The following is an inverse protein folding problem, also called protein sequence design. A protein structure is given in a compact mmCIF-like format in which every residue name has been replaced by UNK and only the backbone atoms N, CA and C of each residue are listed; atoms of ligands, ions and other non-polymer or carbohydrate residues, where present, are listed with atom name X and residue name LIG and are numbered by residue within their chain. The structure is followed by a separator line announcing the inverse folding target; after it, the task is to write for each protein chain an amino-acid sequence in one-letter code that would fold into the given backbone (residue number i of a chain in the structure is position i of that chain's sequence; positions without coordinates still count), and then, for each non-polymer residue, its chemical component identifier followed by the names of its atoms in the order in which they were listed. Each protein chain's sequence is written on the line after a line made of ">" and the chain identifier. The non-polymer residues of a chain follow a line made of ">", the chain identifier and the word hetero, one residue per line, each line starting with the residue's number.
data_IF_801235546268
#
_entry.id   IF_801235546268
#
_cell.length_a   1.000
_cell.length_b   1.000
_cell.length_c   1.000
_cell.angle_alpha   90.00
_cell.angle_beta   90.00
_cell.angle_gamma   90.00
#
_symmetry.space_group_name_H-M   'P 1'
#
loop_
_entity.id
_entity.type
_entity.pdbx_description
1 polymer ?
#
# COMPACT_ATOMS: atom_id res chain seq x y z
N UNK A 1 -38.95 67.49 -37.52
CA UNK A 1 -38.57 66.20 -37.06
C UNK A 1 -37.64 66.28 -36.17
N UNK A 2 -37.50 66.26 -35.12
CA UNK A 2 -36.23 66.70 -33.98
C UNK A 2 -36.24 65.97 -33.25
N UNK A 3 -35.61 64.96 -32.70
CA UNK A 3 -35.66 64.18 -31.33
C UNK A 3 -35.18 62.61 -31.39
N UNK A 4 -33.75 62.53 -31.84
CA UNK A 4 -33.56 61.32 -31.13
C UNK A 4 -31.98 60.98 -31.12
N UNK A 5 -31.25 61.59 -30.49
CA UNK A 5 -29.58 61.84 -30.15
C UNK A 5 -29.03 62.50 -28.97
N UNK A 6 -30.06 61.84 -28.23
CA UNK A 6 -29.62 62.66 -26.37
C UNK A 6 -29.41 61.15 -25.20
N UNK A 7 -29.36 60.04 -25.79
CA UNK A 7 -29.87 59.02 -25.21
C UNK A 7 -28.15 57.99 -24.94
N UNK A 8 -26.84 58.11 -25.71
CA UNK A 8 -25.69 57.41 -25.58
C UNK A 8 -24.22 57.79 -25.51
N UNK A 9 -25.22 58.99 -24.49
CA UNK A 9 -23.66 59.85 -23.97
C UNK A 9 -23.44 59.75 -22.02
N UNK A 10 -24.16 59.15 -21.68
CA UNK A 10 -24.02 58.96 -20.26
C UNK A 10 -23.85 57.57 -19.30
N UNK A 11 -23.68 56.43 -20.14
CA UNK A 11 -23.31 54.92 -19.76
C UNK A 11 -21.80 54.71 -19.48
N UNK A 12 -20.55 55.46 -19.79
CA UNK A 12 -19.27 55.36 -20.28
C UNK A 12 -18.20 55.66 -18.70
N UNK A 13 -18.85 55.95 -17.65
CA UNK A 13 -17.88 56.02 -16.48
C UNK A 13 -18.38 55.99 -15.34
N UNK A 14 -18.62 54.40 -15.10
CA UNK A 14 -18.20 54.06 -13.79
C UNK A 14 -18.15 52.45 -13.75
N UNK A 15 -17.46 51.93 -14.14
CA UNK A 15 -16.61 50.44 -13.60
C UNK A 15 -15.66 51.02 -12.97
N UNK A 16 -15.77 51.47 -11.76
CA UNK A 16 -14.42 51.42 -10.51
C UNK A 16 -14.32 50.07 -10.76
N UNK A 17 -12.88 49.69 -11.16
CA UNK A 17 -11.90 48.29 -10.91
C UNK A 17 -11.44 48.49 -9.23
N UNK A 18 -12.60 48.00 -8.68
CA UNK A 18 -12.45 47.72 -7.18
C UNK A 18 -11.57 46.59 -7.52
N UNK A 19 -10.56 46.56 -8.02
CA UNK A 19 -8.64 46.08 -7.02
C UNK A 19 -9.61 45.61 -6.25
N UNK A 20 -10.01 44.14 -5.79
CA UNK A 20 -9.74 43.54 -3.91
C UNK A 20 -8.30 42.62 -4.30
N UNK A 21 -7.83 43.59 -3.54
CA UNK A 21 -6.39 43.32 -2.75
C UNK A 21 -7.11 42.18 -1.90
N UNK A 22 -7.22 40.91 -2.28
CA UNK A 22 -7.76 39.94 -1.65
C UNK A 22 -6.48 39.91 -1.15
N UNK A 23 -6.19 40.34 0.20
CA UNK A 23 -4.93 39.90 1.23
C UNK A 23 -4.85 38.42 1.41
N UNK A 24 -4.02 38.13 0.27
CA UNK A 24 -3.22 36.68 0.42
C UNK A 24 -3.35 36.48 1.96
N UNK A 25 -3.56 35.33 2.65
CA UNK A 25 -3.40 34.64 3.69
C UNK A 25 -2.40 34.43 3.36
N UNK A 26 -1.38 35.00 4.70
CA UNK A 26 -0.05 34.64 4.71
C UNK A 26 0.46 33.43 4.42
N UNK A 27 1.08 33.07 3.72
CA UNK A 27 1.63 31.83 3.16
C UNK A 27 2.40 30.93 4.29
N UNK A 28 1.47 29.70 4.62
CA UNK A 28 2.47 29.18 6.16
C UNK A 28 3.52 29.43 5.99
N UNK A 29 4.54 29.77 7.16
CA UNK A 29 5.57 29.66 6.97
C UNK A 29 6.63 28.45 6.78
N UNK A 30 7.14 28.20 5.55
CA UNK A 30 7.82 27.45 5.20
C UNK A 30 8.63 26.78 6.48
N UNK A 31 8.90 27.43 7.22
CA UNK A 31 9.71 26.17 8.62
C UNK A 31 8.35 25.06 9.41
N UNK A 32 7.44 25.96 9.30
CA UNK A 32 6.56 25.49 10.21
C UNK A 32 5.91 24.22 9.14
N UNK A 33 6.03 23.92 8.11
CA UNK A 33 5.30 23.28 7.55
C UNK A 33 6.86 22.07 7.62
N UNK A 34 7.88 22.00 7.43
CA UNK A 34 8.93 20.80 7.75
C UNK A 34 8.89 20.70 9.34
N UNK A 35 8.96 21.58 10.19
CA UNK A 35 9.04 20.90 11.71
C UNK A 35 7.68 19.98 11.69
N UNK A 36 6.65 20.35 11.20
CA UNK A 36 5.51 18.99 11.35
C UNK A 36 5.71 18.01 10.17
N UNK A 37 5.94 17.97 9.49
CA UNK A 37 6.16 16.62 8.55
C UNK A 37 7.56 15.84 9.59
N UNK A 38 8.65 16.43 10.06
CA UNK A 38 9.35 16.27 10.87
C UNK A 38 9.03 15.28 11.82
N UNK A 39 8.42 15.88 13.33
CA UNK A 39 7.77 15.28 14.06
C UNK A 39 6.71 14.29 13.59
N UNK A 40 5.79 14.59 12.69
CA UNK A 40 5.14 13.28 11.93
C UNK A 40 6.01 11.99 12.01
N UNK A 41 6.93 12.20 11.18
CA UNK A 41 7.75 10.67 11.07
C UNK A 41 8.79 10.41 12.35
N UNK A 42 8.70 11.61 12.71
CA UNK A 42 9.68 10.96 14.54
C UNK A 42 8.69 10.04 15.01
N UNK A 43 6.90 10.87 15.03
CA UNK A 43 6.15 9.84 15.45
C UNK A 43 5.96 8.42 15.38
N UNK A 44 5.54 8.74 13.86
CA UNK A 44 5.48 7.25 13.73
C UNK A 44 6.76 6.20 13.61
N UNK A 45 7.89 7.03 13.55
CA UNK A 45 8.92 5.78 14.10
C UNK A 45 9.17 5.09 15.17
N UNK A 46 8.76 6.03 16.62
CA UNK A 46 8.28 5.69 17.90
C UNK A 46 7.12 5.38 18.20
N UNK A 47 6.20 5.00 17.12
CA UNK A 47 4.83 4.34 16.89
C UNK A 47 5.70 2.81 16.66
N UNK A 48 6.16 3.07 15.39
CA UNK A 48 6.78 1.63 15.07
C UNK A 48 7.39 0.72 15.83
N UNK A 49 8.36 1.47 16.71
CA UNK A 49 9.16 0.68 17.64
C UNK A 49 8.22 0.05 18.84
N UNK A 50 7.36 0.69 18.87
CA UNK A 50 6.42 0.46 20.06
C UNK A 50 5.53 -0.83 19.46
N UNK A 51 5.58 -0.78 18.08
CA UNK A 51 4.81 -1.66 17.22
C UNK A 51 5.52 -2.98 17.38
N UNK A 52 6.75 -2.51 17.10
CA UNK A 52 7.89 -3.92 17.23
C UNK A 52 7.89 -4.38 18.20
N UNK A 53 8.21 -3.59 19.51
CA UNK A 53 8.14 -4.17 21.02
C UNK A 53 6.80 -4.70 21.49
N UNK A 54 5.88 -4.56 20.98
CA UNK A 54 4.61 -4.81 21.10
C UNK A 54 4.28 -6.44 20.79
N UNK A 55 4.83 -6.58 19.41
CA UNK A 55 4.64 -7.79 18.60
C UNK A 55 5.52 -8.71 19.45
N UNK A 56 6.60 -8.18 19.60
CA UNK A 56 7.92 -9.81 20.22
C UNK A 56 7.21 -9.93 21.82
N UNK A 57 6.88 -8.76 22.19
CA UNK A 57 5.66 -9.12 24.06
C UNK A 57 4.92 -9.77 24.25
N UNK A 58 3.92 -9.34 22.97
CA UNK A 58 2.53 -9.78 23.19
C UNK A 58 1.87 -10.98 22.22
N UNK A 59 1.70 -12.08 22.64
CA UNK A 59 1.49 -13.07 21.48
C UNK A 59 -0.06 -14.01 22.71
N UNK A 60 0.04 -15.43 21.60
CA UNK A 60 -1.53 -16.18 22.45
C UNK A 60 -0.91 -16.72 23.83
N UNK A 61 0.17 -17.02 23.79
CA UNK A 61 1.30 -17.05 24.99
C UNK A 61 1.57 -16.52 25.74
N UNK A 62 1.51 -15.90 27.17
CA UNK A 62 1.39 -14.56 27.62
C UNK A 62 3.05 -15.09 28.07
N UNK A 63 3.76 -14.05 27.77
CA UNK A 63 5.66 -14.38 28.47
C UNK A 63 5.88 -12.73 28.91
N UNK A 64 6.29 -13.74 30.20
CA UNK A 64 6.47 -12.25 30.85
C UNK A 64 7.28 -11.24 30.51
N UNK A 65 8.10 -9.95 30.74
CA UNK A 65 8.45 -9.06 29.97
C UNK A 65 10.01 -9.78 30.44
N UNK A 66 10.11 -10.26 31.19
CA UNK A 66 11.54 -10.44 31.80
C UNK A 66 11.91 -11.15 31.53
N UNK A 67 10.77 -12.24 30.96
CA UNK A 67 11.18 -13.80 30.03
C UNK A 67 11.60 -12.81 28.28
N UNK A 68 10.70 -12.38 27.73
CA UNK A 68 11.19 -11.59 26.69
C UNK A 68 12.32 -11.03 26.29
N UNK A 69 12.88 -10.40 27.37
CA UNK A 69 14.24 -9.56 27.40
C UNK A 69 15.37 -10.78 27.82
N UNK A 70 15.23 -11.70 28.45
CA UNK A 70 15.89 -12.83 28.59
C UNK A 70 16.72 -13.28 27.41
N UNK A 71 14.68 -13.34 27.05
CA UNK A 71 15.38 -14.70 25.27
C UNK A 71 15.92 -14.05 24.25
N UNK A 72 15.42 -12.73 24.45
CA UNK A 72 16.55 -11.63 23.43
C UNK A 72 17.57 -11.32 23.70
N UNK A 73 18.44 -11.41 24.68
CA UNK A 73 19.94 -10.73 24.98
C UNK A 73 20.37 -12.11 26.00
N UNK A 74 20.08 -12.70 26.52
CA UNK A 74 20.87 -14.07 27.23
C UNK A 74 20.13 -15.34 26.89
N UNK A 75 19.50 -15.76 25.86
CA UNK A 75 18.93 -17.03 25.63
C UNK A 75 19.59 -18.16 26.33
N UNK A 76 18.55 -19.01 27.11
CA UNK A 76 18.74 -20.08 28.05
C UNK A 76 18.96 -21.44 27.22
N UNK A 77 18.04 -21.01 26.38
CA UNK A 77 17.40 -22.36 25.43
C UNK A 77 15.93 -22.87 25.98
N UNK A 78 15.29 -22.23 26.95
CA UNK A 78 13.65 -22.33 27.30
C UNK A 78 12.88 -22.39 25.92
N UNK A 79 11.73 -22.53 26.35
CA UNK A 79 10.45 -23.07 25.54
C UNK A 79 9.68 -21.58 25.13
N UNK A 80 10.09 -20.79 26.25
CA UNK A 80 10.20 -18.54 25.77
C UNK A 80 10.86 -18.17 24.85
N UNK A 81 12.37 -18.76 24.95
CA UNK A 81 13.13 -18.40 23.96
C UNK A 81 13.01 -18.85 22.74
N UNK A 82 12.67 -20.09 22.41
CA UNK A 82 12.00 -20.43 20.76
C UNK A 82 10.84 -19.68 20.53
N UNK A 83 9.66 -19.26 21.44
CA UNK A 83 8.85 -18.41 20.93
C UNK A 83 9.11 -17.28 20.86
N UNK A 84 9.84 -16.86 20.98
CA UNK A 84 10.29 -15.16 21.00
C UNK A 84 11.26 -14.88 19.50
N UNK A 85 12.50 -15.91 20.05
CA UNK A 85 13.51 -15.82 18.63
C UNK A 85 12.82 -16.86 17.19
N UNK A 86 12.13 -17.82 17.34
CA UNK A 86 11.57 -18.56 16.58
C UNK A 86 10.51 -18.35 15.63
N UNK A 87 9.86 -17.57 16.31
CA UNK A 87 8.14 -17.34 16.23
C UNK A 87 7.79 -16.29 16.17
N UNK A 88 8.58 -15.10 17.11
CA UNK A 88 7.84 -13.71 16.79
C UNK A 88 8.81 -12.96 16.49
N UNK A 89 10.04 -12.87 16.73
CA UNK A 89 11.35 -12.12 16.24
C UNK A 89 10.52 -12.25 14.08
N UNK A 90 10.71 -13.07 13.85
CA UNK A 90 10.56 -13.27 12.51
C UNK A 90 9.40 -12.61 11.74
N UNK A 91 8.16 -12.80 12.47
CA UNK A 91 7.05 -12.49 12.22
C UNK A 91 6.72 -11.36 12.03
N UNK A 92 7.51 -10.17 13.51
CA UNK A 92 7.81 -9.33 13.32
C UNK A 92 8.38 -8.70 11.92
N UNK A 93 9.60 -9.10 12.24
CA UNK A 93 10.62 -8.65 10.63
C UNK A 93 9.94 -8.63 9.36
N UNK A 94 8.88 -9.70 9.51
CA UNK A 94 8.02 -10.06 8.26
C UNK A 94 7.09 -8.59 8.11
N UNK A 95 6.45 -8.18 9.23
CA UNK A 95 5.37 -7.21 9.23
C UNK A 95 5.78 -6.05 9.13
N UNK A 96 7.23 -5.77 9.49
CA UNK A 96 7.53 -4.36 9.06
C UNK A 96 8.20 -4.67 7.52
N UNK A 97 8.34 -5.68 7.12
CA UNK A 97 9.34 -5.52 5.56
C UNK A 97 7.50 -5.49 4.58
N UNK A 98 6.76 -6.32 4.93
CA UNK A 98 5.51 -6.45 4.39
C UNK A 98 4.25 -5.28 4.17
N UNK A 99 4.42 -5.05 5.87
CA UNK A 99 3.39 -3.23 5.83
C UNK A 99 4.29 -2.08 5.36
N UNK A 100 5.28 -2.25 5.39
CA UNK A 100 6.38 -1.18 4.97
C UNK A 100 5.98 -0.85 3.46
N UNK A 101 6.01 -2.15 2.52
CA UNK A 101 6.02 -2.75 1.27
C UNK A 101 4.74 -1.98 0.85
N UNK A 102 3.69 -2.77 1.57
CA UNK A 102 2.00 -2.17 0.81
C UNK A 102 1.63 -0.59 1.21
N UNK A 103 2.61 -0.06 2.43
CA UNK A 103 1.89 1.21 2.41
C UNK A 103 2.54 2.15 1.53
N UNK A 104 4.04 1.75 1.24
CA UNK A 104 4.46 2.42 -0.29
C UNK A 104 3.85 1.98 -1.51
N UNK A 105 3.63 1.05 -1.21
CA UNK A 105 3.14 0.93 -2.59
C UNK A 105 1.67 1.27 -2.51
N UNK A 106 0.89 1.78 -1.80
CA UNK A 106 -0.51 2.48 -2.04
C UNK A 106 -0.15 3.62 -2.03
N UNK A 107 0.58 4.45 -1.58
CA UNK A 107 0.94 5.60 -1.73
C UNK A 107 1.53 6.00 -3.27
N UNK A 108 2.32 4.82 -4.08
CA UNK A 108 2.64 5.13 -5.49
C UNK A 108 1.68 4.79 -6.09
N UNK A 109 0.86 4.19 -6.01
CA UNK A 109 -0.47 3.79 -6.40
C UNK A 109 -1.42 5.03 -7.27
N UNK A 110 -2.17 5.29 -5.66
CA UNK A 110 -2.62 6.45 -5.60
C UNK A 110 -1.85 7.71 -6.35
N UNK A 111 -0.75 8.00 -6.04
CA UNK A 111 -0.07 9.00 -6.89
C UNK A 111 -0.14 8.94 -8.77
N UNK A 112 0.40 7.48 -9.42
CA UNK A 112 0.30 7.07 -10.50
C UNK A 112 -1.01 6.98 -11.23
N UNK A 113 -2.18 6.78 -10.53
CA UNK A 113 -3.38 6.61 -11.07
C UNK A 113 -4.23 8.47 -10.40
N UNK A 114 -3.70 8.73 -9.80
CA UNK A 114 -4.15 10.30 -9.16
C UNK A 114 -5.68 10.25 -8.99
N UNK A 115 -5.70 9.06 -8.08
CA UNK A 115 -6.91 8.46 -7.10
C UNK A 115 -6.63 7.86 -5.74
N UNK A 116 -6.79 8.93 -4.35
CA UNK A 116 -6.76 8.97 -3.15
C UNK A 116 -7.46 7.18 -3.42
N UNK A 117 -8.22 6.58 -3.86
CA UNK A 117 -8.78 5.55 -3.66
C UNK A 117 -7.74 4.20 -4.14
N UNK A 118 -7.05 4.44 -4.80
CA UNK A 118 -6.34 3.65 -5.53
C UNK A 118 -5.72 2.54 -4.64
N UNK A 119 -5.81 1.09 -5.01
CA UNK A 119 -4.96 -0.05 -3.93
C UNK A 119 -3.96 -0.61 -5.03
N UNK A 120 -3.04 -1.20 -4.59
CA UNK A 120 -1.96 -2.03 -5.54
C UNK A 120 -2.65 -2.98 -6.22
N UNK A 121 -3.72 -3.87 -5.64
CA UNK A 121 -4.41 -5.01 -6.03
C UNK A 121 -5.02 -4.98 -7.36
N UNK A 122 -5.41 -3.30 -7.99
CA UNK A 122 -5.56 -2.91 -8.91
C UNK A 122 -5.04 -3.08 -9.86
N UNK A 123 -3.68 -3.33 -10.10
CA UNK A 123 -2.70 -4.18 -10.88
C UNK A 123 -2.62 -5.36 -11.21
N UNK A 124 -4.05 -5.94 -10.57
CA UNK A 124 -4.19 -7.40 -10.46
C UNK A 124 -3.10 -8.46 -9.38
N UNK A 125 -2.19 -7.76 -8.85
CA UNK A 125 -1.01 -8.46 -8.14
C UNK A 125 -2.21 -9.65 -7.26
N UNK A 126 -3.08 -9.38 -6.52
CA UNK A 126 -3.69 -10.26 -5.43
C UNK A 126 -3.96 -11.93 -5.63
N UNK A 127 -4.69 -11.32 -7.19
CA UNK A 127 -5.83 -12.55 -8.23
C UNK A 127 -4.27 -13.31 -9.01
N UNK A 128 -3.44 -12.81 -9.26
CA UNK A 128 -2.48 -13.49 -10.10
C UNK A 128 -1.76 -14.31 -9.27
N UNK A 129 -1.07 -13.91 -8.13
CA UNK A 129 -0.49 -14.64 -6.96
C UNK A 129 -1.46 -15.39 -6.87
N UNK A 130 -2.71 -15.07 -6.06
CA UNK A 130 -3.82 -16.61 -6.11
C UNK A 130 -3.59 -17.37 -6.83
N UNK A 131 -3.93 -17.14 -8.54
CA UNK A 131 -4.07 -18.39 -9.23
C UNK A 131 -2.54 -19.06 -9.52
N UNK A 132 -1.63 -18.48 -9.71
CA UNK A 132 -0.30 -19.41 -9.64
C UNK A 132 -0.59 -20.02 -8.38
N UNK A 133 -0.26 -19.51 -7.02
CA UNK A 133 -0.52 -20.21 -6.10
C UNK A 133 -1.41 -21.81 -6.30
N UNK A 134 -2.85 -21.52 -6.75
CA UNK A 134 -3.58 -22.66 -6.72
C UNK A 134 -2.96 -23.50 -8.09
N UNK A 135 -2.35 -23.07 -9.56
CA UNK A 135 -1.73 -23.97 -10.05
C UNK A 135 -0.39 -24.28 -9.45
N UNK A 136 0.29 -24.14 -8.74
CA UNK A 136 1.60 -24.76 -7.86
C UNK A 136 0.71 -26.01 -7.05
N UNK A 137 0.27 -25.73 -6.12
CA UNK A 137 -0.53 -26.50 -5.32
C UNK A 137 -1.04 -27.49 -6.41
N UNK A 138 -2.07 -27.62 -7.39
CA UNK A 138 -2.96 -28.36 -8.12
C UNK A 138 -2.00 -29.19 -9.38
N UNK A 139 -1.84 -28.45 -9.88
CA UNK A 139 -0.80 -29.03 -11.10
C UNK A 139 1.11 -29.89 -10.69
N UNK A 140 1.80 -28.84 -9.71
CA UNK A 140 3.06 -29.23 -9.39
C UNK A 140 3.26 -29.53 -7.88
N UNK A 141 1.89 -30.38 -7.23
CA UNK A 141 1.73 -30.73 -5.69
C UNK A 141 2.76 -30.18 -5.24
N UNK A 142 3.03 -28.48 -4.89
CA UNK A 142 3.47 -27.85 -4.25
C UNK A 142 3.10 -27.80 -2.77
N UNK A 143 3.30 -28.21 -1.63
CA UNK A 143 2.34 -28.25 -0.23
C UNK A 143 3.47 -27.32 0.77
N UNK A 144 4.52 -26.58 0.53
CA UNK A 144 5.07 -25.97 1.04
C UNK A 144 4.99 -24.51 0.88
N UNK A 145 5.30 -23.58 2.26
CA UNK A 145 4.84 -22.52 1.72
C UNK A 145 6.09 -21.31 1.21
N UNK A 146 7.23 -22.76 1.20
CA UNK A 146 8.65 -21.75 0.51
C UNK A 146 8.24 -21.91 -0.80
N UNK A 147 7.41 -22.44 -1.49
CA UNK A 147 7.48 -23.05 -2.94
C UNK A 147 6.33 -22.16 -3.19
N UNK A 148 5.27 -22.00 -2.62
CA UNK A 148 3.87 -20.43 -2.48
C UNK A 148 4.57 -19.43 -2.61
N UNK A 149 5.65 -18.93 -2.26
CA UNK A 149 6.46 -17.47 -1.95
C UNK A 149 6.61 -17.36 -3.93
N UNK A 150 7.19 -18.55 -4.45
CA UNK A 150 8.20 -17.80 -5.91
C UNK A 150 6.78 -18.39 -7.42
N UNK A 151 5.61 -19.05 -6.48
CA UNK A 151 4.05 -19.01 -7.72
C UNK A 151 3.61 -17.96 -7.02
N UNK A 152 3.89 -17.90 -6.17
CA UNK A 152 2.47 -16.33 -5.88
C UNK A 152 3.33 -15.04 -6.26
N UNK A 153 4.73 -14.84 -6.26
CA UNK A 153 5.61 -14.09 -7.14
C UNK A 153 5.38 -14.27 -8.55
N UNK A 154 5.41 -15.05 -9.04
CA UNK A 154 5.23 -15.27 -10.66
C UNK A 154 3.70 -14.56 -11.09
N UNK A 155 3.04 -15.09 -10.80
CA UNK A 155 1.96 -14.47 -10.64
C UNK A 155 1.15 -13.14 -10.60
N UNK A 156 1.79 -12.62 -9.40
CA UNK A 156 1.42 -11.53 -9.01
C UNK A 156 2.24 -10.08 -10.44
N UNK A 157 3.49 -11.00 -10.82
CA UNK A 157 4.30 -10.03 -11.88
C UNK A 157 3.19 -10.03 -13.12
N UNK A 158 3.34 -11.76 -13.68
CA UNK A 158 2.60 -12.28 -14.66
C UNK A 158 1.29 -10.80 -14.84
N UNK A 159 0.38 -10.99 -13.80
CA UNK A 159 -1.06 -10.39 -13.98
C UNK A 159 -0.24 -9.21 -13.85
N UNK A 160 0.34 -8.20 -13.21
CA UNK A 160 0.94 -6.58 -13.28
C UNK A 160 1.45 -6.25 -14.73
N UNK A 161 2.14 -7.43 -15.29
CA UNK A 161 2.64 -7.43 -17.20
C UNK A 161 1.46 -7.59 -17.85
N UNK A 162 0.30 -7.99 -17.59
CA UNK A 162 -0.44 -8.32 -18.74
C UNK A 162 -1.59 -7.51 -18.27
N UNK A 163 -1.59 -6.55 -16.81
CA UNK A 163 -2.58 -5.67 -16.86
C UNK A 163 -2.02 -4.24 -17.45
N UNK A 164 -0.39 -4.03 -17.46
CA UNK A 164 0.67 -2.84 -18.03
C UNK A 164 0.51 -3.09 -19.68
N UNK A 165 0.18 -4.02 -20.34
CA UNK A 165 0.07 -4.22 -21.68
C UNK A 165 -0.77 -3.85 -21.68
N UNK A 166 -2.20 -4.27 -21.46
CA UNK A 166 -3.34 -4.52 -22.32
C UNK A 166 -3.28 -2.76 -21.19
N UNK A 167 -3.65 -2.32 -20.58
CA UNK A 167 -3.73 -1.16 -20.41
C UNK A 167 -3.01 0.04 -21.44
N UNK A 168 -2.00 -0.36 -21.95
CA UNK A 168 -1.17 0.00 -23.11
C UNK A 168 -1.28 0.24 -24.13
N UNK A 169 -2.55 -0.83 -24.35
CA UNK A 169 -2.81 -0.92 -26.06
C UNK A 169 -3.68 0.37 -26.46
N UNK A 170 -3.56 0.92 -27.52
CA UNK A 170 -3.77 2.44 -28.12
C UNK A 170 -2.89 3.40 -28.16
N UNK A 171 -3.18 4.22 -28.99
CA UNK A 171 -2.74 5.90 -29.63
C UNK A 171 -2.20 6.78 -28.09
N UNK A 172 -2.93 6.76 -26.98
CA UNK A 172 -2.61 7.15 -25.74
C UNK A 172 -1.15 6.36 -24.77
N UNK A 173 -0.66 5.33 -24.96
CA UNK A 173 0.26 4.83 -24.06
C UNK A 173 -0.98 4.24 -22.56
N UNK A 174 -0.31 3.76 -21.01
CA UNK A 174 -0.85 3.82 -19.83
C UNK A 174 -1.46 4.80 -19.64
N UNK A 175 -3.18 5.01 -19.31
CA UNK A 175 -3.81 5.85 -18.64
C UNK A 175 -4.31 5.35 -17.07
N UNK A 176 -4.69 5.75 -15.71
CA UNK A 176 -4.84 5.59 -14.99
C UNK A 176 -5.82 4.97 -15.43
N UNK A 177 -7.00 4.95 -16.09
CA UNK A 177 -8.37 4.67 -16.66
C UNK A 177 -8.36 3.35 -17.19
N UNK A 178 -7.36 2.95 -18.22
CA UNK A 178 -7.15 2.10 -19.45
C UNK A 178 -6.39 0.88 -17.79
N UNK A 179 -5.72 1.37 -17.30
CA UNK A 179 -4.92 0.51 -16.48
C UNK A 179 -5.77 -0.22 -15.24
N UNK A 180 -7.00 0.77 -14.73
CA UNK A 180 -7.63 0.33 -13.68
C UNK A 180 -9.04 -0.86 -14.60
N UNK A 181 -9.26 -0.27 -15.86
CA UNK A 181 -9.88 -1.59 -16.70
C UNK A 181 -9.70 -2.56 -17.10
N UNK A 182 -8.42 -2.70 -17.32
CA UNK A 182 -7.31 -3.96 -17.31
C UNK A 182 -7.42 -4.67 -16.09
N UNK A 183 -6.84 -4.18 -15.07
CA UNK A 183 -6.96 -4.88 -13.96
C UNK A 183 -7.71 -5.32 -13.29
N UNK A 184 -8.91 -4.74 -13.73
CA UNK A 184 -10.32 -5.16 -13.18
C UNK A 184 -10.68 -6.56 -14.30
N UNK A 185 -10.72 -6.27 -15.45
CA UNK A 185 -10.78 -7.64 -16.56
C UNK A 185 -9.75 -8.97 -16.33
N UNK A 186 -8.42 -8.94 -16.00
CA UNK A 186 -7.16 -9.18 -15.58
C UNK A 186 -7.88 -10.18 -13.88
N UNK A 187 -8.15 -9.32 -13.13
CA UNK A 187 -8.40 -9.87 -11.94
C UNK A 187 -9.80 -10.83 -11.38
N UNK A 188 -10.49 -10.11 -12.71
CA UNK A 188 -12.16 -11.15 -13.19
C UNK A 188 -11.80 -12.62 -13.43
N UNK A 189 -10.57 -12.39 -14.46
CA UNK A 189 -10.46 -13.76 -14.70
C UNK A 189 -9.93 -14.47 -14.30
N UNK A 190 -8.52 -14.12 -13.55
CA UNK A 190 -7.52 -14.72 -12.45
C UNK A 190 -8.49 -15.17 -11.38
N UNK A 191 -9.53 -14.72 -10.65
CA UNK A 191 -10.30 -15.17 -9.89
C UNK A 191 -10.96 -16.37 -10.23
N UNK A 192 -12.09 -15.80 -11.94
CA UNK A 192 -12.77 -17.29 -11.83
C UNK A 192 -12.04 -18.55 -12.42
N UNK A 193 -10.90 -18.58 -12.80
CA UNK A 193 -10.02 -19.16 -12.84
C UNK A 193 -9.88 -20.25 -11.57
N UNK A 194 -8.78 -19.38 -10.55
CA UNK A 194 -9.07 -19.48 -9.22
C UNK A 194 -9.91 -20.43 -8.97
N UNK A 195 -11.46 -19.87 -8.84
CA UNK A 195 -12.13 -20.64 -8.67
C UNK A 195 -12.79 -21.83 -9.10
N UNK A 196 -12.62 -22.38 -10.23
CA UNK A 196 -12.24 -23.00 -11.24
C UNK A 196 -11.62 -24.68 -10.85
N UNK A 197 -10.94 -23.77 -10.41
CA UNK A 197 -9.56 -24.97 -9.51
C UNK A 197 -9.73 -25.47 -8.10
N UNK A 198 -10.35 -24.64 -7.55
CA UNK A 198 -10.33 -24.89 -6.09
C UNK A 198 -12.01 -25.63 -5.98
N UNK A 199 -12.70 -25.50 -6.61
CA UNK A 199 -13.65 -26.14 -7.14
C UNK A 199 -13.32 -27.73 -7.30
N UNK A 200 -12.95 -28.08 -8.36
CA UNK A 200 -12.61 -29.45 -8.90
C UNK A 200 -11.51 -30.45 -7.63
N UNK A 201 -10.60 -29.80 -6.78
CA UNK A 201 -9.71 -30.65 -5.92
C UNK A 201 -10.21 -29.83 -4.60
N UNK A 202 -10.71 -30.68 -3.96
CA UNK A 202 -10.49 -30.44 -2.43
C UNK A 202 -9.51 -30.23 -1.62
N UNK A 203 -8.15 -30.81 -1.81
CA UNK A 203 -7.25 -30.66 -1.58
C UNK A 203 -6.79 -29.00 -1.52
N UNK A 204 -6.35 -28.75 -2.77
CA UNK A 204 -5.88 -27.25 -3.33
C UNK A 204 -6.72 -26.42 -2.45
N UNK A 205 -8.56 -26.48 -2.63
CA UNK A 205 -9.24 -25.85 -1.66
C UNK A 205 -8.73 -25.30 -0.11
N UNK A 206 -7.97 -26.64 0.51
CA UNK A 206 -7.89 -26.65 1.91
C UNK A 206 -6.37 -26.01 1.92
N UNK A 207 -5.64 -26.17 1.32
CA UNK A 207 -4.61 -25.44 1.10
C UNK A 207 -4.11 -24.21 1.20
N UNK A 208 -5.14 -23.30 0.00
CA UNK A 208 -5.42 -22.02 -0.37
C UNK A 208 -5.46 -21.42 0.45
N UNK A 209 -6.83 -21.83 1.13
CA UNK A 209 -7.90 -21.09 1.87
C UNK A 209 -7.17 -20.58 3.31
N UNK A 210 -6.18 -21.14 3.54
CA UNK A 210 -5.55 -20.84 4.67
C UNK A 210 -4.50 -19.63 4.18
N UNK A 211 -3.85 -20.02 2.94
CA UNK A 211 -2.57 -18.93 2.13
C UNK A 211 -3.64 -17.48 1.62
N UNK A 212 -5.00 -17.76 1.38
CA UNK A 212 -5.55 -16.76 0.96
C UNK A 212 -6.14 -15.72 1.92
N UNK A 213 -6.35 -15.94 2.95
CA UNK A 213 -6.72 -14.95 4.40
C UNK A 213 -5.62 -13.81 4.46
N UNK A 214 -4.05 -14.16 4.21
CA UNK A 214 -3.49 -13.19 4.48
C UNK A 214 -2.75 -13.20 5.89
N UNK A 215 -2.26 -13.63 6.31
CA UNK A 215 -1.35 -13.73 7.95
C UNK A 215 0.24 -13.71 7.63
N UNK A 216 0.62 -13.46 8.11
CA UNK A 216 2.21 -13.03 9.59
C UNK A 216 2.35 -14.82 10.13
N UNK A 217 1.82 -14.99 10.83
CA UNK A 217 1.91 -16.66 10.94
C UNK A 217 2.62 -17.51 10.47
N UNK A 218 3.19 -18.06 11.22
CA UNK A 218 3.99 -19.35 11.10
C UNK A 218 4.91 -19.30 9.48
N UNK A 219 5.44 -17.92 9.57
CA UNK A 219 6.26 -17.70 8.44
C UNK A 219 7.70 -17.53 9.14
N UNK A 220 8.69 -17.94 8.68
CA UNK A 220 9.63 -18.38 9.25
C UNK A 220 11.24 -17.49 8.41
N UNK A 221 11.80 -17.29 9.02
CA UNK A 221 12.94 -15.94 8.56
C UNK A 221 13.76 -15.80 6.99
N UNK A 222 13.58 -17.12 6.72
CA UNK A 222 14.37 -17.67 5.16
C UNK A 222 12.82 -17.09 4.44
N UNK A 223 11.89 -17.05 4.70
CA UNK A 223 10.71 -16.62 3.73
C UNK A 223 10.77 -15.11 3.82
N UNK A 224 11.68 -13.84 4.78
CA UNK A 224 11.80 -13.09 4.73
C UNK A 224 13.07 -12.54 3.47
N UNK A 225 14.11 -14.00 3.57
CA UNK A 225 14.89 -13.80 3.06
C UNK A 225 14.83 -13.81 1.89
N UNK A 226 14.21 -14.46 1.37
CA UNK A 226 13.54 -14.23 -0.26
C UNK A 226 13.12 -13.23 -1.03
N UNK A 227 12.31 -12.77 -0.19
CA UNK A 227 11.52 -11.55 -0.29
C UNK A 227 11.95 -10.22 -0.64
N UNK A 228 13.27 -10.26 0.23
CA UNK A 228 13.85 -8.86 1.05
C UNK A 228 14.38 -8.12 0.16
N UNK A 229 15.56 -8.59 -0.81
CA UNK A 229 15.93 -8.15 -2.16
C UNK A 229 14.90 -7.50 -3.22
N UNK A 230 13.98 -7.79 -3.55
CA UNK A 230 12.61 -7.60 -4.60
C UNK A 230 11.96 -6.35 -3.86
N UNK A 231 11.64 -6.36 -2.38
CA UNK A 231 10.68 -5.33 -1.61
C UNK A 231 12.54 -3.85 -1.18
N UNK A 232 13.28 -4.35 -1.03
CA UNK A 232 14.56 -3.20 -1.37
C UNK A 232 14.68 -2.39 -2.60
N UNK A 233 15.04 -3.21 -3.57
CA UNK A 233 14.96 -2.92 -5.30
C UNK A 233 13.26 -2.14 -5.27
N UNK A 234 12.31 -2.72 -5.00
CA UNK A 234 11.25 -1.46 -5.12
C UNK A 234 10.99 -0.11 -4.17
N UNK A 235 11.25 -0.33 -3.36
CA UNK A 235 11.87 0.50 -2.50
C UNK A 235 12.57 1.47 -2.59
N UNK A 236 13.37 0.96 -3.54
CA UNK A 236 14.75 2.06 -3.80
C UNK A 236 14.08 2.54 -4.91
N UNK A 237 13.67 1.92 -6.34
CA UNK A 237 12.79 2.92 -7.13
C UNK A 237 11.46 3.44 -6.94
N UNK A 238 11.05 3.45 -6.30
CA UNK A 238 9.95 3.76 -5.58
C UNK A 238 10.05 5.25 -4.65
N UNK A 239 11.21 5.23 -3.93
CA UNK A 239 11.39 6.23 -2.70
C UNK A 239 12.41 7.26 -3.95
N UNK A 240 13.19 6.83 -4.86
CA UNK A 240 14.04 7.86 -6.08
C UNK A 240 12.61 8.14 -7.18
N UNK A 241 11.18 7.13 -7.36
CA UNK A 241 10.32 8.20 -8.34
C UNK A 241 9.67 9.72 -7.43
N UNK A 242 9.96 10.49 -5.99
CA UNK A 242 9.27 11.12 -5.78
C UNK A 242 9.21 12.29 -6.31
N UNK A 243 10.32 12.96 -6.72
CA UNK A 243 10.60 14.09 -7.54
C UNK A 243 9.41 13.81 -9.08
N UNK A 244 9.29 12.51 -9.69
CA UNK A 244 8.93 12.27 -11.01
C UNK A 244 7.39 12.45 -10.52
N UNK A 245 7.15 11.57 -8.86
CA UNK A 245 5.39 11.84 -8.92
C UNK A 245 4.91 13.43 -8.66
N UNK A 246 5.31 13.81 -8.04
CA UNK A 246 4.60 15.67 -7.77
C UNK A 246 4.94 15.98 -8.77
N UNK A 247 5.74 15.85 -10.30
CA UNK A 247 5.49 16.75 -11.34
C UNK A 247 4.35 16.12 -12.22
N UNK A 248 4.02 14.73 -12.11
CA UNK A 248 3.04 14.04 -12.72
C UNK A 248 1.61 14.50 -12.09
N UNK A 249 1.81 15.00 -10.71
CA UNK A 249 0.44 15.23 -9.87
C UNK A 249 -0.34 16.42 -10.54
N UNK A 250 0.57 17.40 -11.19
CA UNK A 250 0.76 18.64 -11.61
C UNK A 250 0.09 18.55 -12.96
N UNK A 251 0.04 17.18 -13.59
CA UNK A 251 -0.85 17.11 -15.05
C UNK A 251 0.76 16.55 -15.90
N UNK A 252 0.55 15.62 -16.99
CA UNK A 252 0.90 15.37 -17.70
C UNK A 252 1.88 15.58 -18.38
N UNK A 253 1.34 16.96 -19.24
CA UNK A 253 1.91 18.09 -19.73
C UNK A 253 2.98 19.11 -18.89
N UNK A 254 2.10 19.03 -18.02
CA UNK A 254 3.31 20.08 -16.76
C UNK A 254 4.51 19.47 -17.12
N UNK A 255 4.16 17.33 -16.54
CA UNK A 255 5.85 17.08 -16.13
C UNK A 255 6.45 16.79 -17.27
N UNK A 256 6.49 16.75 -18.73
CA UNK A 256 6.73 16.93 -19.64
C UNK A 256 7.42 17.90 -19.84
N UNK A 257 6.90 18.96 -19.57
CA UNK A 257 7.61 20.69 -20.17
C UNK A 257 8.65 21.01 -18.57
N UNK A 258 8.22 19.90 -17.60
CA UNK A 258 9.65 20.00 -16.83
C UNK A 258 10.94 18.88 -16.40
N UNK A 259 10.87 18.47 -17.95
CA UNK A 259 12.04 17.46 -18.22
C UNK A 259 11.51 15.99 -17.90
N UNK A 260 10.30 15.72 -17.31
CA UNK A 260 10.42 13.82 -17.14
C UNK A 260 9.74 13.40 -18.00
N UNK A 261 10.06 12.14 -18.30
CA UNK A 261 9.30 11.05 -19.07
C UNK A 261 8.29 10.58 -18.51
N UNK A 262 6.85 11.31 -18.83
CA UNK A 262 5.45 10.14 -18.29
C UNK A 262 5.27 8.71 -18.41
N UNK A 263 5.74 8.42 -19.33
CA UNK A 263 6.13 6.81 -20.05
C UNK A 263 6.99 6.11 -18.93
N UNK A 264 8.17 6.60 -18.79
CA UNK A 264 9.40 5.95 -17.95
C UNK A 264 9.09 5.99 -16.01
N UNK A 265 8.04 7.14 -15.99
CA UNK A 265 7.60 7.43 -14.75
C UNK A 265 6.97 6.11 -14.48
N UNK A 266 5.85 6.11 -15.08
CA UNK A 266 4.73 5.02 -14.81
C UNK A 266 5.65 3.57 -15.14
N UNK A 267 5.92 3.76 -15.94
CA UNK A 267 6.76 1.90 -16.12
C UNK A 267 7.56 1.99 -15.02
N UNK A 268 8.32 2.89 -14.57
CA UNK A 268 9.16 2.24 -12.87
C UNK A 268 8.36 2.80 -11.86
N UNK A 269 7.21 3.19 -11.67
CA UNK A 269 6.38 2.97 -10.79
C UNK A 269 5.78 1.80 -10.63
N UNK A 270 4.76 1.23 -11.80
CA UNK A 270 4.25 -0.06 -11.71
C UNK A 270 5.25 -1.12 -11.49
N UNK A 271 6.43 -1.36 -11.81
CA UNK A 271 7.83 -1.68 -11.74
C UNK A 271 7.86 -2.12 -10.19
N UNK A 272 7.70 -0.62 -9.34
CA UNK A 272 7.97 -0.66 -7.96
C UNK A 272 7.21 -1.19 -7.05
N UNK A 273 5.47 -1.02 -7.55
CA UNK A 273 4.34 -1.46 -6.76
C UNK A 273 4.68 -2.95 -6.91
N UNK A 274 4.85 -2.95 -8.42
CA UNK A 274 4.62 -4.91 -8.31
C UNK A 274 5.63 -5.82 -7.34
N UNK A 275 7.26 -5.07 -7.64
CA UNK A 275 7.75 -5.86 -6.56
C UNK A 275 7.43 -5.65 -5.36
N UNK A 276 6.98 -4.63 -4.77
CA UNK A 276 7.00 -4.06 -3.45
C UNK A 276 5.14 -4.84 -2.82
N UNK A 277 3.94 -5.30 -3.63
CA UNK A 277 3.08 -5.57 -3.57
C UNK A 277 3.25 -7.21 -4.11
N UNK A 278 3.66 -7.69 -5.30
CA UNK A 278 4.05 -8.57 -5.33
C UNK A 278 4.84 -9.54 -4.22
N UNK A 279 5.51 -9.11 -3.90
CA UNK A 279 6.87 -9.63 -2.57
C UNK A 279 5.84 -10.09 -1.22
N UNK A 280 5.29 -8.45 -0.82
CA UNK A 280 4.68 -8.50 0.21
C UNK A 280 3.12 -9.92 0.31
N UNK A 281 2.72 -10.17 -0.90
CA UNK A 281 1.23 -10.78 -1.09
C UNK A 281 2.22 -12.61 -1.20
N UNK A 282 3.71 -12.64 -1.85
CA UNK A 282 3.94 -14.00 -2.33
C UNK A 282 3.98 -14.56 -0.30
N UNK A 283 4.93 -13.38 0.25
CA UNK A 283 5.45 -14.15 1.46
C UNK A 283 4.44 -14.00 2.40
N UNK A 284 2.95 -13.10 2.14
CA UNK A 284 1.98 -12.93 3.59
C UNK A 284 0.58 -13.44 3.28
N UNK A 285 0.41 -13.81 1.64
CA UNK A 285 -0.73 -13.66 1.52
C UNK A 285 -1.19 -12.54 0.86
N UNK A 286 -2.76 -12.63 0.46
CA UNK A 286 -3.23 -11.04 0.15
C UNK A 286 -3.30 -10.31 1.43
N UNK A 287 -3.17 -9.15 1.75
CA UNK A 287 -3.60 -8.16 2.58
C UNK A 287 -4.37 -6.67 1.96
N UNK A 288 -5.29 -6.61 2.38
CA UNK A 288 -6.11 -5.65 1.94
C UNK A 288 -6.07 -4.26 2.43
N UNK A 289 -6.62 -3.47 2.17
CA UNK A 289 -6.37 -1.77 2.76
C UNK A 289 -5.50 -1.26 3.80
N UNK A 290 -3.96 -2.01 3.79
CA UNK A 290 -2.73 -1.30 4.05
C UNK A 290 -2.82 0.00 3.08
N UNK A 291 -2.70 -0.34 1.62
CA UNK A 291 -2.20 0.40 0.55
C UNK A 291 -3.11 1.29 0.30
N UNK A 292 -4.38 1.32 0.91
CA UNK A 292 -5.50 2.45 0.28
C UNK A 292 -5.61 3.32 1.87
N UNK A 293 -5.22 2.69 3.52
CA UNK A 293 -5.81 3.74 4.69
C UNK A 293 -4.46 4.49 5.13
N UNK A 294 -3.18 4.33 4.61
CA UNK A 294 -2.05 4.20 5.03
C UNK A 294 -1.75 5.34 4.17
N UNK A 295 -1.36 5.59 3.27
CA UNK A 295 -1.31 7.10 2.58
C UNK A 295 -2.32 8.40 2.47
N UNK A 296 -3.50 7.71 2.95
CA UNK A 296 -4.67 9.18 3.49
C UNK A 296 -4.22 9.51 4.40
N UNK A 297 -3.65 8.77 5.57
CA UNK A 297 -3.92 9.02 7.06
C UNK A 297 -2.94 9.70 6.95
N UNK A 298 -1.40 9.28 6.25
CA UNK A 298 0.14 9.93 6.49
C UNK A 298 -0.49 11.77 5.68
N UNK A 299 -0.72 11.55 4.43
CA UNK A 299 -1.29 12.75 4.07
C UNK A 299 -1.74 14.00 4.45
N UNK A 300 -1.96 13.78 5.93
CA UNK A 300 -3.03 14.88 6.75
C UNK A 300 -2.05 15.51 7.32
N UNK A 301 -1.17 15.30 7.36
CA UNK A 301 0.14 16.16 8.04
C UNK A 301 1.58 16.27 7.12
N UNK A 302 2.00 14.97 6.47
CA UNK A 302 2.89 15.25 5.33
C UNK A 302 2.35 16.28 4.13
N UNK A 303 1.17 16.90 3.86
CA UNK A 303 0.49 17.46 2.68
C UNK A 303 0.64 16.04 1.99
N UNK A 304 0.93 16.63 0.40
CA UNK A 304 0.67 16.03 -0.96
C UNK A 304 2.10 15.67 -1.45
N UNK A 305 3.05 16.08 -1.17
CA UNK A 305 4.38 16.10 -1.41
C UNK A 305 5.09 14.49 -1.48
N UNK A 306 5.32 13.84 -2.26
CA UNK A 306 6.09 12.70 -2.40
C UNK A 306 6.81 12.15 -1.49
N UNK A 307 7.78 13.23 -1.60
CA UNK A 307 9.30 13.44 -0.79
C UNK A 307 9.24 12.63 0.72
N UNK A 308 7.98 13.30 1.35
CA UNK A 308 7.73 12.92 2.48
C UNK A 308 6.69 12.09 2.56
N UNK A 309 5.33 11.88 2.00
CA UNK A 309 4.53 10.68 2.04
C UNK A 309 5.21 9.47 1.20
N UNK A 310 5.90 9.29 0.87
CA UNK A 310 6.50 7.71 0.42
C UNK A 310 7.25 7.00 2.09
N UNK A 311 8.10 7.53 2.30
CA UNK A 311 8.83 7.12 3.42
C UNK A 311 7.75 7.40 4.74
N UNK A 312 7.02 8.21 4.89
CA UNK A 312 5.76 8.36 5.69
C UNK A 312 4.85 6.83 5.47
N UNK A 313 4.40 6.69 4.71
CA UNK A 313 3.61 5.53 4.62
C UNK A 313 4.01 4.42 4.51
N UNK A 314 5.43 4.54 4.76
CA UNK A 314 6.16 3.19 4.15
C UNK A 314 6.19 2.63 5.81
N UNK A 315 6.71 3.73 6.88
CA UNK A 315 6.51 3.75 8.31
C UNK A 315 5.25 3.17 9.20
N UNK A 316 4.16 3.89 8.68
CA UNK A 316 2.95 3.91 8.89
C UNK A 316 2.29 2.46 8.64
N UNK A 317 2.44 2.01 7.58
CA UNK A 317 2.23 0.96 7.04
C UNK A 317 2.79 -0.56 7.99
N UNK A 318 4.28 -0.42 8.08
CA UNK A 318 4.52 -1.01 8.97
C UNK A 318 3.93 -1.62 10.48
N UNK A 319 4.00 0.14 11.27
CA UNK A 319 3.16 0.19 12.27
C UNK A 319 1.85 -0.70 12.58
N UNK A 320 0.97 -0.18 11.47
CA UNK A 320 -0.32 -1.03 11.17
C UNK A 320 -0.30 -2.32 10.96
N UNK A 321 0.22 -2.65 10.16
CA UNK A 321 0.74 -4.07 9.98
C UNK A 321 0.37 -5.08 10.98
N UNK A 322 1.44 -4.13 12.08
CA UNK A 322 2.03 -5.36 13.09
C UNK A 322 0.46 -4.88 14.44
N UNK A 323 0.23 -3.63 14.93
CA UNK A 323 -0.60 -3.29 15.51
C UNK A 323 -1.69 -4.26 15.21
N UNK A 324 -2.37 -4.78 13.98
CA UNK A 324 -3.34 -5.03 13.35
C UNK A 324 -3.13 -6.71 13.84
N UNK A 325 -1.43 -7.42 13.65
CA UNK A 325 -1.62 -8.73 14.14
C UNK A 325 -1.51 -8.75 15.69
N UNK A 326 -0.63 -8.17 16.33
CA UNK A 326 -0.93 -8.03 17.84
C UNK A 326 -2.63 -8.10 18.38
N UNK A 327 -2.90 -7.33 17.44
CA UNK A 327 -4.85 -7.32 17.73
C UNK A 327 -5.07 -8.88 17.72
N UNK A 328 -5.18 -9.50 16.40
CA UNK A 328 -5.56 -10.92 16.06
C UNK A 328 -5.41 -11.73 16.71
N UNK A 329 -3.80 -11.66 17.59
CA UNK A 329 -3.40 -12.58 18.19
C UNK A 329 -4.04 -12.67 19.90
N UNK A 330 -4.59 -11.39 19.90
CA UNK A 330 -5.03 -10.89 21.31
C UNK A 330 -6.89 -11.33 21.64
N UNK A 331 -7.29 -11.01 20.69
CA UNK A 331 -9.22 -10.41 20.53
C UNK A 331 -9.46 -12.26 20.92
N UNK A 332 -8.94 -13.39 20.07
CA UNK A 332 -9.29 -14.83 19.98
C UNK A 332 -8.57 -15.41 20.88
N UNK A 333 -7.85 -15.28 21.90
CA UNK A 333 -7.17 -16.31 22.69
C UNK A 333 -7.86 -17.46 23.11
N UNK A 334 -7.79 -18.68 22.64
CA UNK A 334 -5.94 -19.14 22.54
C UNK A 334 -5.65 -19.32 21.29
N UNK A 335 -6.91 -18.96 20.09
CA UNK A 335 -6.62 -19.12 18.99
C UNK A 335 -6.18 -17.62 18.57
N UNK A 336 -5.97 -17.23 17.38
CA UNK A 336 -5.33 -16.21 16.36
C UNK A 336 -6.01 -15.72 15.21
N UNK A 337 -6.50 -14.43 15.25
CA UNK A 337 -7.19 -14.51 13.88
C UNK A 337 -5.81 -13.63 13.04
N UNK A 338 -6.34 -14.52 11.75
CA UNK A 338 -5.00 -13.75 10.37
C UNK A 338 -5.55 -12.38 10.38
N UNK A 339 -4.15 -11.62 10.38
CA UNK A 339 -3.95 -10.68 10.30
C UNK A 339 -4.79 -9.42 8.96
N UNK A 340 -5.16 -10.37 7.91
CA UNK A 340 -6.30 -10.05 6.93
C UNK A 340 -7.67 -9.82 7.08
N UNK A 341 -7.56 -10.78 8.25
CA UNK A 341 -9.48 -10.36 8.89
C UNK A 341 -9.53 -9.06 9.45
N UNK A 342 -8.81 -8.89 10.29
CA UNK A 342 -8.72 -8.22 11.41
C UNK A 342 -8.55 -6.50 10.78
N UNK A 343 -7.77 -6.31 9.40
CA UNK A 343 -7.38 -5.29 8.65
C UNK A 343 -8.85 -4.89 7.80
N UNK A 344 -9.39 -6.45 7.38
CA UNK A 344 -10.80 -6.44 6.71
C UNK A 344 -11.56 -5.77 7.27
N UNK A 345 -11.80 -6.03 8.65
CA UNK A 345 -12.75 -5.62 9.82
C UNK A 345 -12.91 -4.13 10.48
N UNK A 346 -11.67 -3.61 10.14
CA UNK A 346 -11.19 -2.33 10.48
C UNK A 346 -10.95 -1.26 8.92
N UNK A 347 -10.54 -1.66 8.30
CA UNK A 347 -10.25 -1.03 6.65
C UNK A 347 -11.80 -0.68 5.98
N UNK A 348 -12.86 -1.76 6.02
CA UNK A 348 -13.85 -1.81 5.90
C UNK A 348 -14.59 -0.62 5.61
N UNK A 349 -15.07 -0.69 6.98
CA UNK A 349 -15.84 0.39 8.08
C UNK A 349 -14.99 1.52 7.70
N UNK A 350 -13.64 1.36 8.44
CA UNK A 350 -12.94 3.02 7.74
C UNK A 350 -13.15 3.71 6.34
N UNK A 351 -13.35 2.81 5.60
CA UNK A 351 -13.29 2.80 3.94
C UNK A 351 -14.67 4.02 4.33
N UNK A 352 -16.12 2.60 4.22
CA UNK A 352 -16.88 3.51 4.18
C UNK A 352 -17.39 5.03 5.04
N UNK A 353 -17.11 5.56 5.51
CA UNK A 353 -16.97 6.47 6.64
C UNK A 353 -16.32 7.31 5.86
N UNK A 354 -15.02 7.45 5.12
CA UNK A 354 -14.17 8.22 4.31
C UNK A 354 -14.86 8.63 3.10
N UNK A 355 -15.52 7.74 2.43
CA UNK A 355 -16.32 7.66 1.47
C UNK A 355 -17.33 8.61 1.59
N UNK A 356 -18.10 8.36 2.74
CA UNK A 356 -19.29 9.42 3.49
C UNK A 356 -18.86 10.28 3.80
N UNK A 357 -17.50 10.89 4.22
CA UNK A 357 -17.32 12.54 4.78
C UNK A 357 -16.89 13.45 3.59
N UNK A 358 -16.99 12.75 1.98
CA UNK A 358 -16.77 13.96 0.99
C UNK A 358 -15.73 14.32 0.70
N UNK A 359 -14.69 14.62 1.99
CA UNK A 359 -13.58 15.11 2.09
C UNK A 359 -12.04 14.57 1.31
N UNK A 360 -12.29 14.06 0.80
CA UNK A 360 -10.90 13.66 0.28
C UNK A 360 -10.25 14.44 0.26
N UNK A 361 -8.75 14.10 0.93
CA UNK A 361 -7.73 15.15 0.51
C UNK A 361 -7.44 14.57 -1.10
N UNK A 362 -7.31 16.31 -1.54
CA UNK A 362 -6.62 16.38 -3.04
C UNK A 362 -5.38 15.78 -3.33
N UNK A 363 -5.24 14.55 -3.87
CA UNK A 363 -3.98 14.49 -4.78
C UNK A 363 -3.76 15.64 -5.47
#
# INVERSE_FOLDING_TARGET
>A
MRGKTHYLAKASLTYGVTVLTTLAAPAPAVGGLRRRRLAGLALLAVVLVAACLASIAVGAKAIPLDGVFHALFTPTGTEDDIVVRSLRMPRTLLGVLAGGALGLAGALIQGHTRNPLADPGLLGVNNGAAFFVVIGIYAFGVTNLYGYVWFAFAGALAASVAVFVLGSVGRGGPTPVTLALAGAAVSALLAALTSAVVLIDVQTLDAYRFWAVGSLAGREVEIAGQVQWFLFAGALIGLASAPALNALSLGDDVARSLGHSVRRTRTMGIVAITLLAGSATAACGPIAFVGLVVPHIVRSFTGPDYRWLLPASALAGAALLLLADVIGRVVVRPGELQVGIVLALVGGPFFIWLVRRRKMVAI
#
